data_IF_617294078499
#
_entry.id   IF_617294078499
#
_cell.length_a   1.000
_cell.length_b   1.000
_cell.length_c   1.000
_cell.angle_alpha   90.00
_cell.angle_beta   90.00
_cell.angle_gamma   90.00
#
_symmetry.space_group_name_H-M   'P 1'
#
loop_
_entity.id
_entity.type
_entity.pdbx_description
1 polymer ?
#
# COMPACT_ATOMS: atom_id res chain seq x y z
N UNK A 1 -25.85 -0.55 2.06
CA UNK A 1 -25.90 -1.70 0.36
C UNK A 1 -24.67 -1.10 0.02
N UNK A 2 -23.36 -1.63 -0.21
CA UNK A 2 -22.33 -0.90 -0.76
C UNK A 2 -22.52 -0.90 -2.01
N UNK A 3 -22.65 0.07 -2.83
CA UNK A 3 -22.70 0.14 -4.71
C UNK A 3 -20.82 -0.39 -4.85
N UNK A 4 -21.03 -1.46 -5.71
CA UNK A 4 -20.11 -2.37 -6.40
C UNK A 4 -19.79 -1.49 -7.72
N UNK A 5 -18.61 -1.03 -7.82
CA UNK A 5 -18.27 -0.07 -9.26
C UNK A 5 -17.41 -0.87 -10.10
N UNK A 6 -16.82 -1.78 -9.69
CA UNK A 6 -15.63 -2.68 -10.28
C UNK A 6 -15.42 -4.11 -10.01
N UNK A 7 -14.95 -5.01 -10.74
CA UNK A 7 -14.29 -6.05 -10.58
C UNK A 7 -13.36 -6.63 -11.14
N UNK A 8 -12.39 -6.79 -10.55
CA UNK A 8 -11.11 -7.75 -11.69
C UNK A 8 -10.56 -8.75 -10.82
N UNK A 9 -10.84 -10.41 -11.48
CA UNK A 9 -10.36 -11.29 -10.83
C UNK A 9 -11.18 -10.97 -8.85
N UNK A 10 -10.03 -11.65 -8.55
CA UNK A 10 -10.79 -11.63 -6.58
C UNK A 10 -11.07 -10.26 -6.39
N UNK A 11 -11.03 -9.42 -7.09
CA UNK A 11 -10.92 -7.56 -5.91
C UNK A 11 -12.11 -7.10 -6.77
N UNK A 12 -12.83 -6.28 -6.00
CA UNK A 12 -14.11 -5.48 -6.13
C UNK A 12 -13.93 -4.54 -5.30
N UNK A 13 -14.23 -3.28 -6.59
CA UNK A 13 -14.29 -1.68 -5.68
C UNK A 13 -15.60 -1.38 -5.58
N UNK A 14 -15.91 -0.67 -3.90
CA UNK A 14 -17.12 -0.33 -3.73
C UNK A 14 -17.26 1.54 -3.35
N UNK A 15 -18.24 2.37 -4.10
CA UNK A 15 -18.35 3.48 -3.92
C UNK A 15 -19.00 3.33 -2.28
N UNK A 16 -18.33 4.48 -1.64
CA UNK A 16 -18.57 5.20 -0.02
C UNK A 16 -19.02 6.42 -0.03
N UNK A 17 -19.70 6.74 0.78
CA UNK A 17 -19.90 8.39 0.86
C UNK A 17 -18.87 9.42 0.86
N UNK A 18 -17.69 8.53 0.93
CA UNK A 18 -16.00 9.45 1.23
C UNK A 18 -15.27 8.33 0.73
N UNK A 19 -15.14 8.18 -0.67
CA UNK A 19 -13.83 7.72 -1.16
C UNK A 19 -14.58 6.24 -1.52
N UNK A 20 -13.48 4.82 -1.92
CA UNK A 20 -13.89 3.49 -2.31
C UNK A 20 -12.87 2.93 -1.36
N UNK A 21 -14.13 1.75 -0.76
CA UNK A 21 -13.35 0.69 -0.46
C UNK A 21 -12.89 -0.57 -1.64
N UNK A 22 -11.79 -1.02 -1.47
CA UNK A 22 -10.75 -2.19 -2.25
C UNK A 22 -10.82 -2.97 -1.00
N UNK A 23 -11.41 -4.33 -1.76
CA UNK A 23 -11.40 -5.61 -0.78
C UNK A 23 -10.93 -6.83 -1.69
N UNK A 24 -10.52 -7.71 -1.60
CA UNK A 24 -10.04 -8.90 -1.66
C UNK A 24 -10.63 -10.12 -1.27
N UNK A 25 -11.50 -10.66 -2.13
CA UNK A 25 -12.55 -11.54 -1.84
C UNK A 25 -12.16 -12.73 -1.08
N UNK A 26 -10.76 -13.34 -1.49
CA UNK A 26 -10.22 -14.24 -1.36
C UNK A 26 -9.66 -14.19 0.37
N UNK A 27 -9.87 -12.76 1.14
CA UNK A 27 -9.36 -12.50 2.20
C UNK A 27 -10.50 -12.23 3.63
N UNK A 28 -10.55 -12.61 4.59
CA UNK A 28 -11.52 -12.19 5.32
C UNK A 28 -11.98 -10.42 5.17
N UNK A 29 -13.21 -9.91 4.87
CA UNK A 29 -13.57 -8.45 4.84
C UNK A 29 -12.70 -7.64 5.78
N UNK A 30 -12.49 -7.56 7.16
CA UNK A 30 -11.51 -7.25 8.44
C UNK A 30 -10.17 -6.96 7.48
N UNK A 31 -9.46 -7.96 7.04
CA UNK A 31 -8.38 -8.23 7.05
C UNK A 31 -7.91 -8.09 5.76
N UNK A 32 -8.74 -7.71 4.29
CA UNK A 32 -8.90 -7.85 3.10
C UNK A 32 -8.93 -6.40 2.23
N UNK A 33 -9.14 -5.75 3.44
CA UNK A 33 -9.99 -4.29 2.53
C UNK A 33 -9.10 -3.07 2.71
N UNK A 34 -9.10 -2.10 2.39
CA UNK A 34 -8.65 -0.77 2.45
C UNK A 34 -9.61 0.41 1.74
N UNK A 35 -9.45 1.06 2.51
CA UNK A 35 -9.63 2.42 1.52
C UNK A 35 -9.07 3.63 1.31
N UNK A 36 -9.64 3.96 -0.05
CA UNK A 36 -9.02 4.82 -0.91
C UNK A 36 -9.91 6.43 -1.62
N UNK A 37 -9.19 7.37 -1.56
CA UNK A 37 -9.92 8.57 -1.89
C UNK A 37 -10.85 8.96 -3.08
N UNK A 38 -9.46 8.19 -3.90
CA UNK A 38 -9.80 8.35 -5.19
C UNK A 38 -9.71 6.95 -6.44
N UNK A 39 -11.16 6.74 -7.24
CA UNK A 39 -11.02 5.73 -7.97
C UNK A 39 -10.30 5.06 -8.42
N UNK A 40 -9.24 5.80 -9.29
CA UNK A 40 -8.37 5.33 -10.09
C UNK A 40 -7.19 4.85 -8.99
N UNK A 41 -6.79 5.80 -7.79
CA UNK A 41 -5.71 4.93 -7.14
C UNK A 41 -6.39 3.67 -6.27
N UNK A 42 -7.47 3.48 -6.16
CA UNK A 42 -8.14 1.85 -5.86
C UNK A 42 -8.04 0.72 -7.02
N UNK A 43 -8.03 1.20 -8.80
CA UNK A 43 -7.52 0.30 -9.80
C UNK A 43 -5.87 0.17 -9.82
N UNK A 44 -5.64 1.38 -9.57
CA UNK A 44 -3.84 1.07 -9.74
C UNK A 44 -3.14 0.22 -8.56
N UNK A 45 -4.50 0.23 -7.34
CA UNK A 45 -4.20 -0.90 -6.04
C UNK A 45 -3.87 -2.13 -6.70
N UNK A 46 -4.74 -2.73 -7.32
CA UNK A 46 -5.24 -3.72 -7.55
C UNK A 46 -4.37 -4.43 -8.30
N UNK A 47 -4.24 -3.43 -9.69
CA UNK A 47 -3.23 -3.76 -10.85
C UNK A 47 -1.36 -3.92 -10.22
N UNK A 48 -1.14 -3.23 -9.26
CA UNK A 48 -0.12 -3.28 -8.60
C UNK A 48 -0.15 -4.72 -7.76
N UNK A 49 -0.97 -5.21 -7.13
CA UNK A 49 -1.07 -6.26 -6.19
C UNK A 49 -1.13 -7.71 -7.53
N UNK A 50 -1.89 -7.52 -8.33
CA UNK A 50 -2.45 -8.52 -9.43
C UNK A 50 -0.73 -9.01 -9.71
N UNK A 51 -0.07 -7.50 -10.61
CA UNK A 51 1.04 -7.67 -11.20
C UNK A 51 2.20 -8.02 -9.99
N UNK A 52 2.31 -8.29 -9.06
CA UNK A 52 3.20 -7.75 -7.96
C UNK A 52 4.14 -6.66 -8.52
N UNK A 53 3.90 -5.93 -8.34
CA UNK A 53 4.64 -4.16 -8.60
C UNK A 53 4.53 -3.71 -7.82
N UNK A 54 5.83 -3.33 -7.30
CA UNK A 54 6.36 -2.51 -5.85
C UNK A 54 5.69 -0.60 -6.68
N UNK A 55 5.42 0.36 -6.18
CA UNK A 55 5.72 1.64 -7.11
C UNK A 55 6.34 1.87 -6.33
N UNK A 56 7.29 3.00 -7.39
CA UNK A 56 8.71 3.42 -6.83
C UNK A 56 8.54 4.77 -5.72
N UNK A 57 7.36 5.60 -6.07
CA UNK A 57 6.94 6.87 -4.82
C UNK A 57 5.92 6.66 -4.44
N UNK A 58 5.50 6.46 -2.58
CA UNK A 58 4.59 6.85 -2.44
C UNK A 58 4.41 6.69 -0.89
N UNK A 59 2.98 6.48 -0.36
CA UNK A 59 3.42 7.16 1.52
C UNK A 59 2.80 5.66 1.78
N UNK A 60 3.40 5.60 3.08
CA UNK A 60 3.31 4.58 4.35
C UNK A 60 1.95 3.60 4.17
N UNK A 61 0.88 4.50 3.95
CA UNK A 61 -0.94 3.58 4.49
C UNK A 61 -1.00 3.25 2.61
N UNK A 62 -0.33 3.89 1.65
CA UNK A 62 -1.17 3.21 0.43
C UNK A 62 0.26 1.90 0.15
N UNK A 63 1.31 1.56 1.08
CA UNK A 63 2.22 0.70 0.75
C UNK A 63 1.52 -0.68 1.93
N UNK A 64 0.96 -0.24 2.97
CA UNK A 64 0.01 -0.89 4.20
C UNK A 64 -1.52 -1.27 3.38
N UNK A 65 -2.16 -0.54 2.40
CA UNK A 65 -3.25 -1.29 1.46
C UNK A 65 -3.09 -2.24 0.40
N UNK A 66 -1.47 -1.81 0.10
CA UNK A 66 -1.15 -3.23 -1.06
C UNK A 66 -1.07 -4.36 -0.29
N UNK A 67 -0.10 -4.28 0.95
CA UNK A 67 -0.27 -5.27 1.97
C UNK A 67 -1.47 -6.14 2.13
N UNK A 68 -2.42 -5.20 2.29
CA UNK A 68 -3.72 -6.13 3.03
C UNK A 68 -4.66 -6.35 1.86
N UNK A 69 -4.15 -5.85 0.62
CA UNK A 69 -5.18 -6.76 -0.07
C UNK A 69 -4.09 -7.71 -0.68
N UNK A 70 -3.21 -7.94 -0.73
CA UNK A 70 -2.36 -9.04 -1.26
C UNK A 70 -2.29 -10.68 -0.54
N UNK A 71 -2.61 -11.56 -1.12
CA UNK A 71 -2.09 -13.00 -0.20
C UNK A 71 -0.64 -13.41 -0.55
N UNK A 72 0.47 -12.66 -1.33
CA UNK A 72 1.55 -13.59 -2.14
C UNK A 72 2.52 -12.58 -1.19
N UNK A 73 3.03 -13.78 -0.02
CA UNK A 73 3.86 -13.70 1.14
C UNK A 73 5.38 -12.67 0.79
N UNK A 74 5.87 -13.51 -0.72
CA UNK A 74 6.59 -12.78 -1.62
C UNK A 74 6.52 -11.02 -1.35
N UNK A 75 5.93 -10.58 -2.42
CA UNK A 75 5.09 -9.62 -2.56
C UNK A 75 5.21 -8.70 -1.16
N UNK A 76 4.28 -9.04 0.30
CA UNK A 76 4.33 -8.77 1.24
C UNK A 76 5.48 -7.99 1.97
N UNK A 77 6.62 -9.23 1.89
CA UNK A 77 7.81 -8.79 2.57
C UNK A 77 8.57 -7.87 1.97
N UNK A 78 8.67 -7.92 0.31
CA UNK A 78 9.46 -6.58 -0.36
C UNK A 78 8.82 -5.30 0.06
N UNK A 79 7.73 -5.36 -0.01
CA UNK A 79 7.53 -3.83 0.89
C UNK A 79 7.36 -3.78 2.43
N UNK A 80 7.31 -4.40 3.07
CA UNK A 80 7.38 -4.10 4.29
C UNK A 80 8.46 -3.76 4.50
N UNK A 81 10.16 -4.36 3.59
CA UNK A 81 11.17 -4.20 4.13
C UNK A 81 11.54 -2.70 2.84
N UNK A 82 11.20 -2.27 2.01
CA UNK A 82 10.78 -1.05 1.68
C UNK A 82 10.65 0.20 2.44
N UNK A 83 9.29 -0.26 3.31
CA UNK A 83 8.27 0.52 4.49
C UNK A 83 9.84 0.96 5.66
N UNK A 84 10.65 -0.39 6.05
CA UNK A 84 11.26 -0.34 7.06
C UNK A 84 12.91 0.20 6.74
N UNK A 85 13.14 0.22 5.23
CA UNK A 85 14.27 1.14 4.65
C UNK A 85 14.07 3.02 4.36
N UNK A 86 12.43 2.82 4.29
CA UNK A 86 12.66 4.46 4.21
C UNK A 86 12.76 4.72 5.59
N UNK A 87 11.97 4.32 6.77
CA UNK A 87 11.80 4.52 7.98
C UNK A 87 13.04 4.58 8.88
N UNK A 88 14.49 3.82 8.29
CA UNK A 88 15.60 3.96 8.86
C UNK A 88 16.35 5.31 7.82
N UNK A 89 15.83 5.61 6.47
CA UNK A 89 16.51 6.98 6.27
C UNK A 89 16.14 8.34 6.96
N UNK A 90 15.50 8.26 7.58
CA UNK A 90 15.00 9.40 8.31
C UNK A 90 15.67 9.45 9.91
N UNK A 91 16.48 8.24 10.05
CA UNK A 91 17.15 8.08 11.72
C UNK A 91 18.89 8.28 11.70
N UNK A 92 18.97 8.80 10.38
CA UNK A 92 20.97 8.71 9.84
C UNK A 92 21.22 9.74 11.41
N UNK A 93 21.98 9.31 12.03
CA UNK A 93 22.68 10.26 13.23
C UNK A 93 23.26 11.44 12.33
N UNK A 94 23.22 12.90 13.23
CA UNK A 94 23.34 14.16 12.38
C UNK A 94 25.10 13.99 12.04
N UNK A 95 25.34 13.48 10.51
CA UNK A 95 27.14 14.13 10.41
C UNK A 95 27.72 14.68 11.14
N UNK A 96 28.50 15.04 12.13
CA UNK A 96 29.26 15.89 12.74
C UNK A 96 30.35 16.12 12.29
N UNK A 97 30.91 16.87 11.00
CA UNK A 97 32.25 17.01 10.72
C UNK A 97 32.99 17.74 11.88
N UNK A 98 33.95 17.04 12.46
CA UNK A 98 34.78 17.48 13.46
C UNK A 98 36.33 18.21 12.88
N UNK A 99 35.58 18.98 11.35
CA UNK A 99 37.09 19.32 10.94
C UNK A 99 37.24 21.03 10.85
N UNK A 100 37.29 21.11 12.31
CA UNK A 100 38.32 22.17 12.96
C UNK A 100 38.87 22.30 14.47
N UNK A 101 39.98 21.65 14.58
CA UNK A 101 40.21 22.14 15.91
C UNK A 101 41.70 22.53 15.02
N UNK A 102 41.88 23.86 15.55
CA UNK A 102 42.60 24.78 14.87
C UNK A 102 43.26 25.10 16.20
#
# INVERSE_FOLDING_TARGET
MYNKIYERKEFMIFQVREGYIVYNAKKSFQEGHTHLKHFEAAKTAIDLVIRKKIPKSTHGYYLTSLIRLSEDDGYINKIKELMESRAQKGKKDKYYNSRNKS
#
